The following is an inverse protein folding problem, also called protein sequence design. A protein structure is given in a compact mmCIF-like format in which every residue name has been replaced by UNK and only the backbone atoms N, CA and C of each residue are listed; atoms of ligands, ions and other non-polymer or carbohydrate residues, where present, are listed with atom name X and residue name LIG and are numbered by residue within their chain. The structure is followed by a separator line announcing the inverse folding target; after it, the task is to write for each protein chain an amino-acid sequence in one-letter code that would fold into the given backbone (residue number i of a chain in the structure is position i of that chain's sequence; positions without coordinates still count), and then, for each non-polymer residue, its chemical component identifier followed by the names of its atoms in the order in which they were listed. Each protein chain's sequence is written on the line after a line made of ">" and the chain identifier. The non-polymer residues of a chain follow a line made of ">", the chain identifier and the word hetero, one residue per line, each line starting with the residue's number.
data_IF_606880442376
#
_entry.id   IF_606880442376
#
_cell.length_a   1.000
_cell.length_b   1.000
_cell.length_c   1.000
_cell.angle_alpha   90.00
_cell.angle_beta   90.00
_cell.angle_gamma   90.00
#
_symmetry.space_group_name_H-M   'P 1'
#
loop_
_entity.id
_entity.type
_entity.pdbx_description
1 polymer ?
#
# COMPACT_ATOMS: atom_id res chain seq x y z
N UNK A 1 -7.60 51.39 27.51
CA UNK A 1 -8.88 50.31 26.79
C UNK A 1 -8.32 50.41 25.36
N UNK A 2 -7.60 49.82 24.80
CA UNK A 2 -6.68 49.41 23.59
C UNK A 2 -7.51 49.36 22.43
N UNK A 3 -7.28 50.95 21.69
CA UNK A 3 -7.94 50.67 20.35
C UNK A 3 -7.03 50.01 19.14
N UNK A 4 -6.24 49.16 19.22
CA UNK A 4 -5.52 48.31 18.74
C UNK A 4 -6.91 46.81 18.54
N UNK A 5 -7.45 46.53 19.40
CA UNK A 5 -8.34 45.65 19.06
C UNK A 5 -9.96 45.92 18.24
N UNK A 6 -9.79 47.50 18.01
CA UNK A 6 -11.11 47.59 17.22
C UNK A 6 -10.60 48.00 16.17
N UNK A 7 -9.55 48.30 15.38
CA UNK A 7 -9.07 47.83 14.21
C UNK A 7 -9.00 46.84 13.24
N UNK A 8 -8.68 45.73 14.15
CA UNK A 8 -8.74 44.12 13.50
C UNK A 8 -9.63 43.78 13.63
N UNK A 9 -10.70 43.71 14.39
CA UNK A 9 -11.87 43.55 14.14
C UNK A 9 -12.46 44.32 13.29
N UNK A 10 -12.29 45.19 12.61
CA UNK A 10 -12.78 46.12 11.50
C UNK A 10 -12.34 45.53 9.89
N UNK A 11 -11.18 45.16 10.27
CA UNK A 11 -10.09 44.36 8.64
C UNK A 11 -11.03 43.07 8.82
N UNK A 12 -11.04 41.93 9.53
CA UNK A 12 -11.73 41.02 9.80
C UNK A 12 -13.00 41.17 9.33
N UNK A 13 -13.74 41.73 9.63
CA UNK A 13 -15.13 41.79 9.10
C UNK A 13 -15.33 42.72 7.68
N UNK A 14 -14.44 43.35 6.89
CA UNK A 14 -14.32 43.57 5.80
C UNK A 14 -13.51 42.74 5.11
N UNK A 15 -12.82 42.03 5.39
CA UNK A 15 -12.05 40.65 4.64
C UNK A 15 -13.91 39.90 4.27
N UNK A 16 -14.79 39.78 5.74
CA UNK A 16 -15.45 38.79 5.70
C UNK A 16 -16.69 39.43 4.75
N UNK A 17 -16.82 40.44 4.60
CA UNK A 17 -18.49 41.10 4.01
C UNK A 17 -17.32 41.17 2.63
N UNK A 18 -16.48 41.56 1.93
CA UNK A 18 -16.14 41.20 0.73
C UNK A 18 -16.11 39.81 0.24
N UNK A 19 -16.06 38.81 0.90
CA UNK A 19 -16.47 37.19 0.51
C UNK A 19 -17.37 36.69 0.38
N UNK A 20 -18.73 37.60 0.65
CA UNK A 20 -20.01 37.76 0.92
C UNK A 20 -20.49 38.44 -0.40
N UNK A 21 -20.06 39.23 -1.30
CA UNK A 21 -20.77 39.68 -2.57
C UNK A 21 -20.89 38.93 -3.89
N UNK A 22 -20.55 37.37 -4.07
CA UNK A 22 -21.31 36.60 -4.57
C UNK A 22 -22.38 35.76 -4.91
N UNK A 23 -22.90 36.39 -4.21
CA UNK A 23 -24.68 35.27 -4.65
C UNK A 23 -26.08 36.51 -4.93
N UNK A 24 -25.67 36.93 -6.05
CA UNK A 24 -26.77 37.69 -7.29
C UNK A 24 -26.91 36.95 -8.03
N UNK A 25 -28.21 36.58 -8.83
CA UNK A 25 -28.33 36.06 -9.95
C UNK A 25 -28.26 36.83 -11.01
N UNK A 26 -27.70 36.30 -12.80
CA UNK A 26 -28.32 36.63 -13.93
C UNK A 26 -27.19 37.99 -14.66
N UNK A 27 -27.21 37.65 -15.64
CA UNK A 27 -26.88 36.82 -16.70
C UNK A 27 -26.02 36.95 -17.95
N UNK A 28 -25.50 35.38 -18.61
CA UNK A 28 -24.87 35.36 -19.49
C UNK A 28 -24.17 36.80 -20.49
N UNK A 29 -22.47 36.78 -20.21
CA UNK A 29 -22.38 37.61 -21.66
C UNK A 29 -20.34 37.15 -20.79
N UNK A 30 -19.74 36.18 -22.22
CA UNK A 30 -18.34 36.17 -22.62
C UNK A 30 -17.21 36.40 -21.84
N UNK A 31 -16.94 35.53 -21.07
CA UNK A 31 -15.29 35.77 -20.71
C UNK A 31 -14.35 34.79 -20.44
N UNK A 32 -14.35 33.64 -21.74
CA UNK A 32 -13.55 32.41 -21.95
C UNK A 32 -11.99 33.12 -20.82
N UNK A 33 -11.34 33.92 -20.92
CA UNK A 33 -9.91 34.31 -20.74
C UNK A 33 -9.59 33.93 -19.27
N UNK A 34 -10.11 34.83 -18.37
CA UNK A 34 -9.90 34.99 -16.81
C UNK A 34 -9.89 33.79 -15.99
N UNK A 35 -10.76 33.07 -16.87
CA UNK A 35 -11.03 31.69 -15.08
C UNK A 35 -9.83 30.57 -15.55
N UNK A 36 -9.01 30.57 -16.81
CA UNK A 36 -7.66 30.14 -17.08
C UNK A 36 -6.32 30.29 -16.26
N UNK A 37 -6.32 31.42 -15.69
CA UNK A 37 -5.13 32.27 -15.63
C UNK A 37 -5.22 31.59 -13.67
N UNK A 38 -6.39 31.68 -13.10
CA UNK A 38 -6.68 32.20 -11.83
C UNK A 38 -6.66 30.15 -11.29
N UNK A 39 -6.94 29.27 -12.59
CA UNK A 39 -6.88 27.98 -12.25
C UNK A 39 -5.28 27.81 -12.05
N UNK A 40 -4.43 27.98 -13.30
CA UNK A 40 -3.36 28.05 -13.29
C UNK A 40 -2.47 28.72 -12.04
N UNK A 41 -2.70 29.65 -11.32
CA UNK A 41 -2.18 30.36 -10.41
C UNK A 41 -2.67 29.25 -9.06
N UNK A 42 -3.92 28.69 -9.10
CA UNK A 42 -4.36 28.19 -8.19
C UNK A 42 -3.71 26.62 -7.91
N UNK A 43 -3.36 25.86 -9.45
CA UNK A 43 -2.62 24.60 -9.85
C UNK A 43 -1.22 24.48 -9.20
N UNK A 44 -0.87 26.01 -9.49
CA UNK A 44 0.72 26.04 -9.33
C UNK A 44 1.06 26.58 -7.56
N UNK A 45 0.09 26.94 -6.99
CA UNK A 45 -0.07 27.28 -5.53
C UNK A 45 -0.32 25.87 -4.90
N UNK A 46 -0.92 25.10 -5.32
CA UNK A 46 -0.97 23.52 -4.82
C UNK A 46 0.32 22.66 -5.49
N UNK A 47 0.92 22.79 -6.24
CA UNK A 47 2.23 22.23 -7.05
C UNK A 47 3.27 22.06 -5.96
N UNK A 48 3.29 23.80 -5.43
CA UNK A 48 4.43 24.29 -4.79
C UNK A 48 4.09 23.72 -3.23
N UNK A 49 2.95 23.39 -2.92
CA UNK A 49 1.86 23.36 -1.28
C UNK A 49 3.15 21.75 -0.63
N UNK A 50 4.26 22.26 0.13
CA UNK A 50 3.89 21.67 1.43
C UNK A 50 3.01 20.84 1.85
N UNK A 51 3.19 19.53 1.81
CA UNK A 51 2.26 18.89 2.60
C UNK A 51 3.02 17.85 3.61
N UNK A 52 3.09 18.23 4.56
CA UNK A 52 3.32 17.61 5.94
C UNK A 52 3.31 16.16 6.41
N UNK A 53 2.22 16.14 5.88
CA UNK A 53 1.28 15.02 5.51
C UNK A 53 -0.09 14.29 5.04
N UNK A 54 -0.15 13.80 4.04
CA UNK A 54 -1.95 12.63 3.98
C UNK A 54 -2.55 12.28 4.44
N UNK A 55 -3.36 12.63 4.83
CA UNK A 55 -4.16 11.65 5.68
C UNK A 55 -5.50 11.62 4.38
N UNK A 56 -6.50 10.41 3.38
CA UNK A 56 -6.66 10.38 3.21
C UNK A 56 -7.80 9.24 3.54
N UNK A 57 -8.98 9.20 3.75
CA UNK A 57 -10.56 8.44 4.07
C UNK A 57 -11.13 7.53 2.62
N UNK A 58 -10.40 6.17 2.86
CA UNK A 58 -11.42 5.43 1.47
C UNK A 58 -12.67 6.18 1.40
N UNK A 59 -12.76 6.23 -0.09
CA UNK A 59 -14.57 6.39 -0.77
C UNK A 59 -14.85 5.73 0.01
N UNK A 60 -16.54 6.11 0.05
CA UNK A 60 -18.12 5.21 0.54
C UNK A 60 -18.37 4.43 -0.75
N UNK A 61 -18.57 3.53 -0.49
CA UNK A 61 -19.84 2.69 -1.06
C UNK A 61 -20.10 3.10 -3.02
N UNK A 62 -19.69 2.48 -3.64
CA UNK A 62 -19.55 2.97 -5.31
C UNK A 62 -18.83 4.14 -5.59
N UNK A 63 -18.04 4.57 -4.87
CA UNK A 63 -17.36 6.13 -5.68
C UNK A 63 -15.83 5.41 -5.59
N UNK A 64 -15.21 6.36 -6.69
CA UNK A 64 -13.57 6.23 -6.94
C UNK A 64 -12.22 6.70 -6.25
N UNK A 65 -11.82 6.34 -5.85
CA UNK A 65 -10.66 6.82 -5.09
C UNK A 65 -10.06 8.06 -5.90
N UNK A 66 -9.86 9.42 -5.28
CA UNK A 66 -8.84 10.57 -6.20
C UNK A 66 -7.61 10.02 -6.62
N UNK A 67 -7.28 10.54 -7.59
CA UNK A 67 -6.55 10.30 -8.71
C UNK A 67 -5.26 11.25 -8.62
N UNK A 68 -4.20 11.18 -8.26
CA UNK A 68 -4.00 12.72 -7.87
C UNK A 68 -2.05 12.48 -8.99
N UNK A 69 -1.91 13.37 -10.11
CA UNK A 69 -0.69 12.70 -10.49
C UNK A 69 0.33 13.24 -10.21
N UNK A 70 1.66 13.35 -9.83
CA UNK A 70 2.74 13.68 -9.74
C UNK A 70 2.78 14.70 -8.53
N UNK A 71 2.96 13.88 -7.40
CA UNK A 71 3.09 14.55 -6.30
C UNK A 71 4.32 13.84 -5.43
N UNK A 72 5.91 14.98 -5.36
CA UNK A 72 6.54 15.30 -4.02
C UNK A 72 5.87 15.21 -2.75
N UNK A 73 5.96 14.06 -2.09
CA UNK A 73 4.94 14.47 -0.72
C UNK A 73 6.44 14.32 0.23
N UNK A 74 6.94 15.12 0.95
CA UNK A 74 7.59 15.05 2.06
C UNK A 74 7.39 14.49 3.13
N UNK A 75 6.41 13.88 3.08
CA UNK A 75 5.56 13.89 4.52
C UNK A 75 4.89 12.29 4.67
N UNK A 76 4.36 11.82 5.93
CA UNK A 76 3.33 10.62 5.57
C UNK A 76 2.17 10.84 4.73
N UNK A 77 2.13 9.35 4.49
CA UNK A 77 0.88 9.00 3.63
C UNK A 77 0.27 8.35 4.54
N UNK A 78 -1.17 8.68 4.86
CA UNK A 78 -2.17 7.61 5.38
C UNK A 78 -3.62 7.62 5.15
N UNK A 79 -3.92 6.40 3.88
CA UNK A 79 -4.66 6.21 3.34
C UNK A 79 -5.82 5.14 4.14
N UNK A 80 -6.88 5.01 4.29
CA UNK A 80 -7.69 4.29 4.61
C UNK A 80 -8.35 3.28 3.54
N UNK A 81 -8.64 1.83 3.95
CA UNK A 81 -9.57 1.63 2.09
C UNK A 81 -10.87 1.79 2.09
N UNK A 82 -11.24 1.51 1.01
CA UNK A 82 -12.78 1.82 0.63
C UNK A 82 -13.57 1.14 1.55
N UNK A 83 -15.21 1.74 1.92
CA UNK A 83 -16.19 0.92 1.99
C UNK A 83 -16.48 -0.31 1.30
N UNK A 84 -17.22 -1.34 1.70
CA UNK A 84 -18.00 -2.33 0.84
C UNK A 84 -18.18 -2.04 -0.86
N UNK A 85 -17.46 -3.04 -1.66
CA UNK A 85 -17.43 -2.72 -3.30
C UNK A 85 -16.81 -1.30 -3.87
N UNK A 86 -15.99 -0.98 -2.96
CA UNK A 86 -15.13 0.94 -3.47
C UNK A 86 -14.11 0.61 -3.84
N UNK A 87 -12.88 1.46 -4.56
CA UNK A 87 -11.82 1.44 -4.99
C UNK A 87 -11.08 2.70 -4.06
N UNK A 88 -9.70 1.79 -3.91
CA UNK A 88 -8.71 2.96 -3.18
C UNK A 88 -8.20 3.93 -3.92
N UNK A 89 -7.44 4.65 -3.62
CA UNK A 89 -6.37 5.89 -4.03
C UNK A 89 -5.53 5.45 -5.13
N UNK A 90 -5.22 6.44 -6.01
CA UNK A 90 -4.14 6.09 -6.66
C UNK A 90 -3.29 7.22 -6.88
N UNK A 91 -1.93 6.72 -6.80
CA UNK A 91 -1.20 7.93 -7.50
C UNK A 91 0.40 7.57 -8.10
N UNK A 92 0.59 8.54 -8.99
CA UNK A 92 1.88 8.55 -9.99
C UNK A 92 2.88 8.88 -9.61
N UNK A 93 4.29 8.76 -9.97
CA UNK A 93 5.22 9.69 -9.14
C UNK A 93 5.07 9.90 -8.16
N UNK A 94 5.13 9.30 -7.03
CA UNK A 94 5.15 9.64 -5.51
C UNK A 94 6.71 9.16 -5.05
N UNK A 95 7.33 10.76 -5.11
CA UNK A 95 8.56 10.25 -3.76
C UNK A 95 8.01 11.13 -2.45
N UNK A 96 8.59 9.99 -1.49
CA UNK A 96 7.46 9.74 -0.33
C UNK A 96 8.75 9.58 0.92
N UNK A 97 9.30 10.69 1.77
CA UNK A 97 10.31 10.78 2.15
C UNK A 97 10.21 9.97 3.53
N UNK A 98 8.91 9.99 3.98
CA UNK A 98 8.72 9.34 5.27
C UNK A 98 7.79 8.06 5.38
N UNK A 99 7.16 7.68 6.57
CA UNK A 99 6.17 6.69 6.05
C UNK A 99 4.78 6.96 5.28
N UNK A 100 4.75 5.44 4.59
CA UNK A 100 3.39 5.20 4.00
C UNK A 100 3.05 4.28 4.47
N UNK A 101 1.27 4.56 5.59
CA UNK A 101 0.67 3.38 5.72
C UNK A 101 -0.80 3.39 4.92
N UNK A 102 -0.83 2.39 4.52
CA UNK A 102 -2.55 2.23 3.88
C UNK A 102 -3.19 0.94 4.17
N UNK A 103 -4.49 1.26 4.77
CA UNK A 103 -5.23 0.25 4.88
C UNK A 103 -6.05 -0.53 3.81
N UNK A 104 -6.55 -2.05 4.29
CA UNK A 104 -6.60 -2.69 3.61
C UNK A 104 -8.59 -1.87 3.11
N UNK A 105 -9.16 -2.53 1.80
CA UNK A 105 -10.73 -2.72 2.06
C UNK A 105 -11.59 -3.36 2.91
N UNK A 106 -12.85 -2.71 2.90
CA UNK A 106 -13.58 -3.72 3.44
C UNK A 106 -13.82 -4.45 2.24
N UNK A 107 -15.05 -5.53 2.62
CA UNK A 107 -15.40 -6.69 1.65
C UNK A 107 -15.58 -5.96 0.54
N UNK A 108 -15.61 -6.92 -1.19
CA UNK A 108 -15.93 -6.45 -2.07
C UNK A 108 -14.61 -5.72 -2.58
N UNK A 109 -14.32 -4.65 -1.89
CA UNK A 109 -13.26 -3.63 -2.24
C UNK A 109 -12.43 -4.29 -2.88
N UNK A 110 -11.41 -2.99 -3.71
CA UNK A 110 -10.01 -3.28 -3.75
C UNK A 110 -9.29 -1.80 -3.37
N UNK A 111 -8.05 -2.40 -3.25
CA UNK A 111 -7.08 -1.04 -2.42
C UNK A 111 -6.40 -0.01 -2.84
N UNK A 112 -5.26 0.49 -3.18
CA UNK A 112 -4.75 1.75 -3.27
C UNK A 112 -4.12 1.27 -4.52
N UNK A 113 -3.43 2.23 -5.48
CA UNK A 113 -2.31 2.07 -6.23
C UNK A 113 -1.63 2.65 -6.90
N UNK A 114 -0.42 2.15 -6.91
CA UNK A 114 0.94 3.25 -6.53
C UNK A 114 1.64 3.18 -8.20
N UNK A 115 2.06 3.69 -8.73
CA UNK A 115 2.75 3.52 -10.21
C UNK A 115 4.18 4.47 -9.71
N UNK A 116 5.49 3.92 -9.59
CA UNK A 116 6.63 4.92 -9.90
C UNK A 116 6.53 5.54 -8.51
N UNK A 117 6.82 4.86 -7.63
CA UNK A 117 7.07 5.65 -6.35
C UNK A 117 8.08 5.27 -5.27
N UNK A 118 8.56 6.14 -4.84
CA UNK A 118 10.24 6.00 -4.13
C UNK A 118 9.72 6.60 -2.49
N UNK A 119 10.37 5.35 -1.34
CA UNK A 119 10.24 5.74 -0.31
C UNK A 119 10.85 5.30 0.44
N UNK A 120 11.69 6.74 0.93
CA UNK A 120 13.13 5.94 1.69
C UNK A 120 13.17 5.84 2.80
N UNK A 121 11.60 5.85 3.66
CA UNK A 121 11.71 5.52 5.07
C UNK A 121 10.79 3.96 5.17
N UNK A 122 9.95 3.80 6.07
CA UNK A 122 8.98 2.03 6.18
C UNK A 122 7.31 2.49 4.82
N UNK A 123 7.14 1.55 4.57
CA UNK A 123 6.06 1.22 3.88
C UNK A 123 5.27 -0.20 5.04
N UNK A 124 3.85 0.52 5.36
CA UNK A 124 2.86 -0.69 6.05
C UNK A 124 1.95 -0.64 5.31
N UNK A 125 1.89 -1.83 5.08
CA UNK A 125 0.04 -1.85 4.28
C UNK A 125 -0.87 -3.20 4.92
N UNK A 126 -2.14 -2.92 5.09
CA UNK A 126 -2.89 -3.83 5.54
C UNK A 126 -3.46 -4.35 4.37
N UNK A 127 -4.13 -5.55 4.27
CA UNK A 127 -5.12 -6.40 3.74
C UNK A 127 -6.10 -6.51 3.93
N UNK A 128 -7.18 -6.28 2.99
CA UNK A 128 -8.52 -6.69 3.42
C UNK A 128 -8.83 -7.19 4.08
N UNK A 129 -10.43 -6.73 5.32
CA UNK A 129 -10.67 -7.33 6.09
C UNK A 129 -11.46 -8.48 5.84
N UNK A 130 -12.29 -8.77 4.03
CA UNK A 130 -12.72 -9.61 3.50
C UNK A 130 -12.67 -10.04 1.73
N UNK A 131 -13.54 -10.26 0.92
CA UNK A 131 -13.65 -10.88 -0.31
C UNK A 131 -13.31 -9.35 -0.87
N UNK A 132 -12.31 -9.00 -0.18
CA UNK A 132 -11.54 -7.58 -1.16
C UNK A 132 -10.08 -7.89 -1.86
N UNK A 133 -9.58 -7.31 -2.58
CA UNK A 133 -7.97 -6.78 -3.36
C UNK A 133 -7.28 -6.18 -2.41
N UNK A 134 -6.34 -6.53 -2.09
CA UNK A 134 -5.37 -5.68 -1.67
C UNK A 134 -4.31 -4.47 -2.26
N UNK A 135 -3.50 -4.01 -2.02
CA UNK A 135 -2.92 -2.69 -2.91
C UNK A 135 -2.11 -3.40 -3.74
N UNK A 136 -1.58 -2.07 -5.08
CA UNK A 136 -1.24 -2.30 -6.06
C UNK A 136 -0.18 -1.95 -6.15
N UNK A 137 1.09 -2.03 -5.80
CA UNK A 137 2.70 -1.46 -6.17
C UNK A 137 2.82 -1.44 -7.81
N UNK A 138 3.68 -0.68 -8.48
CA UNK A 138 4.25 -1.20 -9.84
C UNK A 138 5.39 -0.14 -10.06
N UNK A 139 6.72 -0.63 -9.93
CA UNK A 139 7.86 0.22 -9.86
C UNK A 139 8.15 1.08 -8.74
N UNK A 140 8.37 0.49 -7.85
CA UNK A 140 8.35 0.55 -6.91
C UNK A 140 10.01 0.61 -5.83
N UNK A 141 10.37 1.82 -5.45
CA UNK A 141 11.71 1.54 -4.56
C UNK A 141 11.35 1.99 -3.22
N UNK A 142 11.74 1.01 -2.01
CA UNK A 142 11.84 1.41 -0.66
C UNK A 142 12.88 1.02 -0.35
N UNK A 143 13.99 2.42 0.79
CA UNK A 143 14.79 2.00 0.90
C UNK A 143 14.84 0.97 2.18
N UNK A 144 13.99 1.53 3.25
CA UNK A 144 13.86 0.55 4.92
C UNK A 144 13.39 -0.38 4.66
N UNK A 145 12.36 -0.38 5.20
CA UNK A 145 11.30 -1.13 5.78
C UNK A 145 10.05 -1.28 4.88
N UNK A 146 9.57 -2.78 4.40
CA UNK A 146 8.51 -3.11 3.66
C UNK A 146 7.32 -4.34 4.87
N UNK A 147 6.56 -3.63 4.94
CA UNK A 147 5.17 -4.37 5.96
C UNK A 147 4.31 -4.58 5.42
N UNK A 148 3.72 -6.06 4.88
CA UNK A 148 2.70 -6.39 4.52
C UNK A 148 2.11 -7.07 5.27
N UNK A 149 0.81 -7.13 5.91
CA UNK A 149 -0.35 -8.33 6.36
C UNK A 149 -1.47 -8.19 5.17
N UNK A 150 -1.66 -9.78 5.02
CA UNK A 150 -2.55 -10.55 4.49
C UNK A 150 -4.06 -10.64 4.84
N UNK A 151 -5.66 -10.85 4.02
CA UNK A 151 -6.58 -10.19 4.32
C UNK A 151 -6.84 -10.84 5.46
N UNK A 152 -8.00 -11.01 6.58
CA UNK A 152 -8.62 -11.13 7.59
C UNK A 152 -9.18 -12.33 6.54
N UNK A 153 -10.07 -12.48 6.28
CA UNK A 153 -11.14 -13.66 5.55
C UNK A 153 -11.34 -12.88 4.09
N UNK A 154 -11.01 -14.78 3.00
CA UNK A 154 -11.18 -14.84 1.90
C UNK A 154 -11.02 -13.56 0.87
N UNK A 155 -9.94 -12.81 1.07
CA UNK A 155 -9.61 -11.57 -0.14
C UNK A 155 -8.29 -12.12 -0.61
N UNK A 156 -7.25 -11.02 -1.40
CA UNK A 156 -6.28 -11.28 -2.01
C UNK A 156 -5.78 -10.44 -1.49
N UNK A 157 -4.07 -10.39 -1.14
CA UNK A 157 -3.21 -9.61 -0.78
C UNK A 157 -2.74 -8.78 -1.79
N UNK A 158 -1.70 -7.93 -1.45
CA UNK A 158 -1.27 -6.94 -2.18
C UNK A 158 -0.25 -7.50 -3.20
N UNK A 159 -0.02 -7.04 -4.45
CA UNK A 159 0.30 -6.74 -6.00
C UNK A 159 1.80 -6.10 -5.75
N UNK A 160 2.96 -6.42 -5.95
CA UNK A 160 4.33 -5.51 -6.55
C UNK A 160 4.92 -6.07 -7.85
N UNK A 161 5.02 -5.42 -8.49
CA UNK A 161 5.79 -5.31 -9.94
C UNK A 161 6.63 -4.36 -10.12
N UNK A 162 7.78 -4.77 -10.57
CA UNK A 162 9.45 -4.05 -10.22
C UNK A 162 9.64 -3.62 -8.97
N UNK A 163 9.78 -3.96 -7.48
CA UNK A 163 10.09 -3.63 -6.36
C UNK A 163 11.12 -3.76 -6.49
N UNK A 164 11.55 -2.84 -5.35
CA UNK A 164 13.34 -3.38 -5.18
C UNK A 164 13.33 -2.50 -3.55
N UNK A 165 13.52 -3.25 -3.04
CA UNK A 165 13.58 -3.14 -1.15
C UNK A 165 14.97 -3.52 -0.73
N UNK A 166 15.34 -2.76 -0.06
CA UNK A 166 17.41 -2.41 0.06
C UNK A 166 17.00 -3.02 1.57
N UNK A 167 16.68 -2.93 2.80
CA UNK A 167 16.66 -3.32 4.05
C UNK A 167 15.90 -4.52 4.40
N UNK A 168 14.66 -4.71 4.56
CA UNK A 168 13.52 -5.74 5.02
C UNK A 168 12.40 -5.57 4.41
N UNK A 169 12.30 -6.90 4.43
CA UNK A 169 10.65 -7.16 3.71
C UNK A 169 9.79 -8.23 4.80
N UNK A 170 8.94 -8.11 5.52
CA UNK A 170 8.29 -8.36 6.56
C UNK A 170 6.85 -8.98 5.79
N UNK A 171 5.98 -9.87 5.23
CA UNK A 171 5.13 -10.30 4.86
C UNK A 171 4.29 -11.51 5.99
N UNK A 172 3.39 -11.30 6.13
CA UNK A 172 2.16 -12.04 6.96
C UNK A 172 0.91 -12.44 6.07
N UNK A 173 1.00 -13.79 6.23
CA UNK A 173 0.16 -14.29 4.85
C UNK A 173 -1.30 -14.17 5.82
N UNK A 174 -2.38 -14.56 5.09
CA UNK A 174 -3.75 -14.64 5.06
C UNK A 174 -4.40 -15.34 6.47
N UNK A 175 -5.38 -14.67 7.03
CA UNK A 175 -5.70 -15.36 8.38
C UNK A 175 -7.16 -16.30 8.42
N UNK A 176 -7.44 -15.91 7.18
CA UNK A 176 -8.99 -17.35 6.75
C UNK A 176 -8.82 -17.80 5.08
N UNK A 177 -8.47 -18.43 4.61
CA UNK A 177 -9.56 -18.35 3.10
C UNK A 177 -9.16 -17.62 2.00
N UNK A 178 -8.15 -16.89 2.54
CA UNK A 178 -7.75 -15.68 1.90
C UNK A 178 -5.99 -16.14 0.83
N UNK A 179 -5.60 -15.44 -0.64
CA UNK A 179 -4.71 -15.48 -1.05
C UNK A 179 -3.67 -14.69 -0.49
N UNK A 180 -2.41 -14.55 -0.10
CA UNK A 180 -1.01 -13.76 0.13
C UNK A 180 -0.59 -12.66 -0.34
N UNK A 181 0.16 -12.11 -0.74
CA UNK A 181 1.08 -11.26 -1.81
C UNK A 181 1.49 -12.19 -2.78
N UNK A 182 1.61 -11.24 -4.34
CA UNK A 182 2.00 -11.20 -5.18
C UNK A 182 3.36 -10.75 -5.39
N UNK A 183 4.42 -11.06 -5.35
CA UNK A 183 5.60 -10.41 -6.50
C UNK A 183 6.40 -10.93 -7.39
N UNK A 184 5.96 -9.93 -8.02
CA UNK A 184 7.01 -10.01 -9.67
C UNK A 184 8.04 -9.28 -10.36
N UNK A 185 9.43 -9.47 -10.57
CA UNK A 185 10.62 -8.97 -10.86
C UNK A 185 10.86 -8.07 -9.45
N UNK A 186 10.71 -8.58 -7.91
CA UNK A 186 11.00 -8.00 -7.23
C UNK A 186 12.74 -8.49 -6.29
N UNK A 187 13.56 -7.37 -6.14
CA UNK A 187 14.82 -7.31 -5.55
C UNK A 187 14.84 -7.17 -3.95
N UNK A 188 15.48 -7.94 -3.59
CA UNK A 188 15.18 -7.68 -1.68
C UNK A 188 16.88 -7.66 -1.31
N UNK A 189 17.67 -6.61 -1.09
CA UNK A 189 18.88 -6.87 -1.02
C UNK A 189 19.21 -7.76 0.32
N UNK A 190 18.72 -7.22 1.25
CA UNK A 190 18.99 -7.81 3.11
C UNK A 190 18.13 -9.04 3.28
N UNK A 191 17.10 -8.76 4.27
CA UNK A 191 16.05 -9.92 4.75
C UNK A 191 14.64 -9.82 4.06
N UNK A 192 14.49 -11.00 3.80
CA UNK A 192 12.63 -11.04 3.39
C UNK A 192 12.41 -12.36 4.68
N UNK A 193 11.84 -11.82 5.50
CA UNK A 193 10.73 -12.54 6.64
C UNK A 193 9.36 -12.56 6.15
N UNK A 194 8.45 -13.93 5.86
CA UNK A 194 7.15 -14.45 5.36
C UNK A 194 6.63 -15.19 6.66
N UNK A 195 5.43 -14.98 6.69
CA UNK A 195 4.28 -16.17 7.53
C UNK A 195 3.74 -16.77 6.52
N UNK A 196 3.32 -17.74 7.22
CA UNK A 196 2.70 -18.71 5.78
C UNK A 196 1.53 -18.80 6.54
N UNK A 197 0.41 -18.76 5.28
CA UNK A 197 -1.02 -18.88 5.55
C UNK A 197 -2.02 -19.20 7.04
N UNK A 198 -2.69 -18.99 7.42
CA UNK A 198 -3.37 -19.90 8.54
C UNK A 198 -4.44 -20.58 7.23
N UNK A 199 -5.90 -20.87 8.03
CA UNK A 199 -6.75 -21.85 7.99
C UNK A 199 -7.06 -22.15 6.50
N UNK A 200 -7.03 -22.96 5.55
CA UNK A 200 -7.40 -22.96 4.41
C UNK A 200 -7.02 -21.74 3.63
N UNK A 201 -5.95 -20.88 3.75
CA UNK A 201 -4.78 -19.55 2.91
C UNK A 201 -4.21 -20.10 2.24
N UNK A 202 -3.78 -19.65 1.25
CA UNK A 202 -2.56 -19.50 0.20
C UNK A 202 -1.46 -18.56 0.54
N UNK A 203 -0.06 -18.77 0.47
CA UNK A 203 0.99 -18.23 1.28
C UNK A 203 1.20 -17.54 0.07
N UNK A 204 1.98 -16.34 -0.21
CA UNK A 204 2.63 -15.50 -0.70
C UNK A 204 3.44 -16.26 -2.40
N UNK A 205 3.40 -15.47 -3.72
CA UNK A 205 3.44 -16.09 -4.51
C UNK A 205 4.44 -15.05 -5.44
N UNK A 206 6.03 -15.82 -5.49
CA UNK A 206 7.30 -15.07 -5.72
C UNK A 206 7.44 -15.37 -7.74
N UNK A 207 7.70 -14.29 -8.17
CA UNK A 207 8.08 -14.70 -9.70
C UNK A 207 9.07 -13.55 -10.45
N UNK A 208 10.04 -14.15 -10.48
CA UNK A 208 11.29 -13.51 -10.77
C UNK A 208 11.84 -13.01 -9.61
N UNK A 209 11.55 -13.46 -8.48
CA UNK A 209 12.39 -12.33 -7.21
C UNK A 209 13.64 -12.93 -7.02
N UNK A 210 14.64 -11.58 -6.58
CA UNK A 210 15.74 -12.01 -6.25
C UNK A 210 16.27 -11.64 -4.65
N UNK A 211 16.80 -12.28 -3.43
CA UNK A 211 17.20 -12.19 -2.48
C UNK A 211 18.59 -12.32 -2.29
N UNK A 212 19.09 -11.39 -1.95
CA UNK A 212 21.32 -11.51 -2.46
C UNK A 212 21.31 -12.03 -0.41
N UNK A 213 20.52 -12.33 0.75
CA UNK A 213 21.31 -12.03 1.48
C UNK A 213 20.37 -13.46 2.45
N UNK A 214 18.99 -12.94 2.53
CA UNK A 214 18.76 -14.29 3.93
C UNK A 214 17.29 -14.04 3.56
N UNK A 215 16.35 -15.32 3.57
CA UNK A 215 15.03 -15.77 3.64
C UNK A 215 14.85 -16.25 4.93
N UNK A 216 13.67 -16.21 5.37
CA UNK A 216 12.72 -16.72 6.50
C UNK A 216 11.17 -16.94 6.24
N UNK A 217 11.02 -18.20 5.92
CA UNK A 217 9.37 -18.57 5.88
C UNK A 217 9.11 -19.48 6.79
N UNK A 218 7.94 -19.19 7.54
CA UNK A 218 7.07 -19.74 7.93
C UNK A 218 6.09 -20.69 7.48
N UNK A 219 6.15 -21.99 7.89
CA UNK A 219 5.34 -22.86 6.89
C UNK A 219 3.82 -22.50 7.23
N UNK A 220 2.08 -23.17 6.37
CA UNK A 220 1.43 -22.82 6.58
C UNK A 220 0.95 -23.56 7.72
N UNK A 221 -0.53 -22.85 8.79
CA UNK A 221 -1.33 -23.46 9.64
C UNK A 221 -1.77 -24.73 9.09
N UNK A 222 -3.25 -25.25 9.77
CA UNK A 222 -3.80 -26.50 9.38
C UNK A 222 -4.46 -26.37 8.08
N UNK A 223 -4.84 -27.19 6.69
CA UNK A 223 -5.52 -26.69 5.99
C UNK A 223 -4.63 -25.69 4.80
N UNK A 224 -3.73 -24.80 5.04
CA UNK A 224 -3.14 -23.77 4.26
C UNK A 224 -2.09 -24.75 3.18
N UNK A 225 -1.98 -23.95 2.31
CA UNK A 225 -0.34 -23.88 1.38
C UNK A 225 0.47 -22.70 1.87
N UNK A 226 1.93 -23.14 1.77
CA UNK A 226 2.78 -22.25 1.63
C UNK A 226 2.86 -21.69 0.74
N UNK A 227 4.40 -21.10 0.84
CA UNK A 227 4.84 -19.94 -0.48
C UNK A 227 5.31 -20.83 -1.98
N UNK A 228 4.97 -20.11 -2.95
CA UNK A 228 5.34 -20.55 -4.28
C UNK A 228 6.57 -19.42 -4.89
N UNK A 229 7.56 -20.22 -5.13
CA UNK A 229 8.62 -19.14 -5.81
C UNK A 229 9.07 -19.77 -7.66
N UNK A 230 9.11 -19.05 -7.98
CA UNK A 230 8.95 -19.14 -10.29
C UNK A 230 10.36 -18.64 -10.44
N UNK A 231 11.53 -19.42 -10.62
CA UNK A 231 12.44 -18.26 -11.49
C UNK A 231 12.97 -17.32 -10.68
N UNK A 232 12.86 -17.95 -9.58
CA UNK A 232 13.59 -17.39 -8.08
C UNK A 232 14.81 -17.32 -7.64
N UNK A 233 15.66 -16.38 -7.41
CA UNK A 233 17.03 -16.59 -6.46
C UNK A 233 16.97 -16.16 -5.36
N UNK A 234 17.46 -17.05 -4.62
CA UNK A 234 17.94 -16.87 -3.38
C UNK A 234 19.05 -17.33 -2.86
N UNK A 235 20.00 -16.74 -1.90
CA UNK A 235 20.99 -16.87 -1.47
C UNK A 235 20.94 -18.20 -0.12
N UNK A 236 20.50 -17.50 1.16
CA UNK A 236 19.78 -17.94 2.37
C UNK A 236 18.85 -18.58 2.31
N UNK A 237 18.09 -19.26 2.60
CA UNK A 237 16.70 -19.82 2.72
C UNK A 237 16.61 -20.28 4.34
N UNK A 238 16.13 -19.91 5.31
CA UNK A 238 15.58 -20.97 6.32
C UNK A 238 14.35 -21.44 6.25
N UNK A 239 13.41 -22.12 6.17
CA UNK A 239 12.32 -22.66 6.20
C UNK A 239 11.78 -23.68 7.38
N UNK A 240 10.38 -23.26 7.93
CA UNK A 240 9.65 -23.79 9.02
C UNK A 240 8.32 -25.04 7.84
N UNK A 241 8.04 -25.38 8.40
CA UNK A 241 7.36 -26.62 7.79
C UNK A 241 5.84 -26.41 8.16
N UNK A 242 5.10 -26.96 7.29
CA UNK A 242 3.75 -26.44 7.30
C UNK A 242 3.15 -27.65 9.16
N UNK A 243 2.22 -26.68 9.72
CA UNK A 243 1.81 -27.90 10.69
C UNK A 243 0.69 -28.50 10.20
N UNK A 244 0.14 -29.79 11.18
CA UNK A 244 -0.66 -30.58 10.62
C UNK A 244 -1.94 -30.11 9.32
N UNK A 245 -1.55 -31.09 7.97
CA UNK A 245 -2.89 -30.75 7.12
C UNK A 245 -2.45 -29.84 6.02
N UNK A 246 -1.42 -28.45 6.11
CA UNK A 246 -0.73 -27.89 5.54
C UNK A 246 0.26 -28.05 4.44
N UNK A 247 0.26 -27.77 3.40
CA UNK A 247 1.07 -27.90 2.26
C UNK A 247 2.52 -26.88 2.52
N UNK A 248 3.73 -27.25 2.22
CA UNK A 248 5.31 -26.96 2.16
C UNK A 248 5.15 -25.63 1.84
N UNK A 249 6.69 -25.03 1.39
CA UNK A 249 6.84 -24.54 -0.19
C UNK A 249 7.37 -24.83 -0.97
N UNK A 250 7.85 -24.00 -2.05
CA UNK A 250 8.13 -24.99 -3.59
C UNK A 250 8.84 -23.58 -3.79
N UNK A 251 10.16 -24.28 -4.39
CA UNK A 251 11.22 -23.14 -4.71
C UNK A 251 12.96 -24.21 -4.92
N UNK A 252 13.64 -23.56 -5.55
CA UNK A 252 14.95 -24.15 -6.30
C UNK A 252 16.10 -22.66 -5.82
N UNK A 253 17.02 -23.35 -4.29
CA UNK A 253 18.17 -22.22 -4.00
C UNK A 253 19.43 -22.45 -5.60
N UNK A 254 19.96 -21.64 -5.28
CA UNK A 254 21.39 -21.44 -5.62
C UNK A 254 22.42 -21.48 -4.96
N UNK A 255 22.56 -23.68 -4.11
CA UNK A 255 24.01 -23.48 -3.36
C UNK A 255 24.05 -24.47 -2.83
N UNK A 256 22.75 -25.04 -2.23
CA UNK A 256 23.04 -25.74 -1.24
C UNK A 256 22.05 -27.29 -1.26
N UNK A 257 22.21 -28.19 -0.97
CA UNK A 257 21.57 -29.56 -0.76
C UNK A 257 20.32 -29.18 0.41
N UNK A 258 19.09 -29.75 -0.44
CA UNK A 258 18.01 -29.94 0.18
C UNK A 258 17.92 -30.03 1.99
N UNK A 259 17.99 -29.07 2.55
CA UNK A 259 17.55 -29.22 3.97
C UNK A 259 16.15 -28.93 4.54
N UNK A 260 15.30 -29.12 3.65
CA UNK A 260 14.15 -29.58 3.98
C UNK A 260 13.33 -31.08 3.51
N UNK A 261 13.83 -31.28 4.51
CA UNK A 261 13.14 -32.75 5.05
C UNK A 261 11.72 -33.05 5.40
N UNK A 262 10.80 -33.66 4.93
CA UNK A 262 9.47 -33.62 5.56
C UNK A 262 9.49 -33.80 6.81
N UNK A 263 9.37 -32.68 7.58
CA UNK A 263 9.03 -32.76 8.83
C UNK A 263 7.89 -33.95 9.21
N UNK A 264 7.86 -34.67 10.27
CA UNK A 264 7.00 -36.00 9.89
C UNK A 264 5.60 -35.81 9.88
N UNK A 265 4.95 -36.39 8.74
CA UNK A 265 3.67 -36.85 9.01
C UNK A 265 3.06 -37.12 10.40
N UNK A 266 2.09 -35.90 10.52
CA UNK A 266 1.47 -36.11 11.71
C UNK A 266 0.33 -37.06 11.68
N UNK A 267 0.97 -38.53 11.89
CA UNK A 267 0.28 -39.88 12.29
C UNK A 267 -0.27 -39.07 14.02
N UNK A 268 -1.66 -38.51 13.98
CA UNK A 268 -1.84 -38.58 15.48
C UNK A 268 -3.50 -38.98 15.50
N UNK A 269 -3.24 -40.47 15.69
CA UNK A 269 -4.41 -40.90 16.64
C UNK A 269 -5.99 -41.01 16.51
#
# INVERSE_FOLDING_TARGET
>A
MSSTNCITIFIVFSLVTSLSCFSEARPLMDLKSKQSYMNTAIQDMFNDFYIAAMKTGGPSTGRKGLSSPARLDFGDIKNSGPSEGGKGHGSVNAEIVDEMKNSGPSAGGKGHGFVNSEITEEMKNSGPSGEGKGHALVTAEITEEMKNSGPSAGGQGHAFVNAEITEEMKNSGPSAGGEGHAFVNAQITEEMKNSGPSAGGKGHAYVNAEVTEEMKNSGPSAGGKGHEFSNSEIEDAKNSGPSAGGKGHDFKTLGEENNAGPSASGRGH
#
